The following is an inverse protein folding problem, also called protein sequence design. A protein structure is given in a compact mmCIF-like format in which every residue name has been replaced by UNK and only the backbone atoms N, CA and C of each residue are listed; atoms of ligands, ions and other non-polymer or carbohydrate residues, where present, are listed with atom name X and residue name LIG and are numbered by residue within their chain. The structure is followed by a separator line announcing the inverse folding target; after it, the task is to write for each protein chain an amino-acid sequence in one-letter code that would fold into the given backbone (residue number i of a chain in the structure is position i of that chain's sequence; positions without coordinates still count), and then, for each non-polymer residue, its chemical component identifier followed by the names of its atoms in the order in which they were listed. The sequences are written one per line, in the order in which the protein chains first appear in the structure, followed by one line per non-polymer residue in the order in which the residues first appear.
data_IF_050098577967
#
_entry.id   IF_050098577967
#
_cell.length_a   1.000
_cell.length_b   1.000
_cell.length_c   1.000
_cell.angle_alpha   90.00
_cell.angle_beta   90.00
_cell.angle_gamma   90.00
#
_symmetry.space_group_name_H-M   'P 1'
#
loop_
_entity.id
_entity.type
_entity.pdbx_description
1 polymer ?
#
# COMPACT_ATOMS: atom_id res chain seq x y z
N UNK A 1 -47.83 20.48 -40.33
CA UNK A 1 -47.94 20.97 -38.85
C UNK A 1 -47.05 20.15 -38.14
N UNK A 2 -45.66 20.64 -37.53
CA UNK A 2 -44.92 19.83 -36.81
C UNK A 2 -45.21 20.61 -35.13
N UNK A 3 -45.73 19.87 -34.23
CA UNK A 3 -45.91 20.15 -33.05
C UNK A 3 -44.80 20.31 -31.90
N UNK A 4 -44.52 21.31 -31.46
CA UNK A 4 -43.01 21.51 -30.84
C UNK A 4 -43.54 21.14 -29.44
N UNK A 5 -43.18 19.77 -29.22
CA UNK A 5 -43.43 19.53 -27.48
C UNK A 5 -42.51 20.21 -26.56
N UNK A 6 -43.20 20.97 -25.65
CA UNK A 6 -42.21 21.95 -24.80
C UNK A 6 -42.12 20.71 -23.75
N UNK A 7 -40.85 20.54 -23.39
CA UNK A 7 -40.05 20.24 -22.44
C UNK A 7 -39.98 21.05 -21.27
N UNK A 8 -41.37 20.82 -20.36
CA UNK A 8 -40.55 21.25 -19.42
C UNK A 8 -40.45 20.64 -18.27
N UNK A 9 -39.14 20.93 -18.30
CA UNK A 9 -37.97 20.52 -16.97
C UNK A 9 -38.90 20.31 -15.73
N UNK A 10 -38.42 18.67 -15.27
CA UNK A 10 -39.47 18.37 -13.96
C UNK A 10 -39.09 19.56 -12.83
N UNK A 11 -39.88 19.95 -11.97
CA UNK A 11 -39.73 20.77 -10.92
C UNK A 11 -39.01 19.45 -10.01
N UNK A 12 -37.79 20.22 -9.63
CA UNK A 12 -36.92 19.09 -8.84
C UNK A 12 -37.42 18.83 -7.44
N UNK A 13 -38.08 18.00 -6.71
CA UNK A 13 -38.33 18.15 -5.25
C UNK A 13 -37.13 18.67 -4.28
N UNK A 14 -37.51 19.42 -3.60
CA UNK A 14 -36.87 20.02 -2.04
C UNK A 14 -36.38 18.98 -1.80
N UNK A 15 -34.88 18.85 -1.90
CA UNK A 15 -34.31 18.11 -0.40
C UNK A 15 -34.78 18.54 1.19
N UNK A 16 -34.91 17.30 1.96
CA UNK A 16 -35.53 17.31 3.19
C UNK A 16 -34.99 18.36 4.32
N UNK A 17 -35.24 19.49 4.70
CA UNK A 17 -34.65 19.93 5.34
C UNK A 17 -33.70 20.46 6.31
N UNK A 18 -34.44 18.69 7.25
CA UNK A 18 -33.25 18.09 7.83
C UNK A 18 -31.86 17.25 7.16
N UNK A 19 -31.88 17.62 5.63
CA UNK A 19 -30.56 16.99 5.11
C UNK A 19 -29.87 18.32 5.27
N UNK A 20 -30.18 18.97 5.66
CA UNK A 20 -28.76 20.75 5.04
C UNK A 20 -27.99 20.70 6.12
N UNK A 21 -26.73 21.15 6.33
CA UNK A 21 -26.31 21.51 7.07
C UNK A 21 -26.48 22.20 7.85
N UNK A 22 -26.82 22.79 9.23
CA UNK A 22 -26.47 23.74 10.50
C UNK A 22 -25.87 24.93 9.52
N UNK A 23 -24.29 24.70 9.22
CA UNK A 23 -23.79 25.57 9.13
C UNK A 23 -23.29 25.18 7.24
N UNK A 24 -23.41 26.09 6.30
CA UNK A 24 -22.97 25.74 4.81
C UNK A 24 -21.66 25.94 4.45
N UNK A 25 -21.10 26.58 5.06
CA UNK A 25 -19.43 26.84 5.00
C UNK A 25 -18.40 25.84 5.69
N UNK A 26 -19.10 24.91 6.56
CA UNK A 26 -18.49 24.35 7.58
C UNK A 26 -19.36 23.07 7.66
N UNK A 27 -19.73 21.95 6.91
CA UNK A 27 -20.56 20.38 7.22
C UNK A 27 -19.51 20.16 8.25
N UNK A 28 -20.37 19.39 9.02
CA UNK A 28 -19.73 18.17 9.84
C UNK A 28 -19.78 16.85 8.91
N UNK A 29 -18.45 16.24 9.31
CA UNK A 29 -18.54 14.96 8.13
C UNK A 29 -19.60 14.07 8.23
N UNK A 30 -21.04 13.93 9.54
CA UNK A 30 -21.54 13.46 9.42
C UNK A 30 -22.74 14.21 8.04
N UNK A 31 -22.99 15.33 8.64
CA UNK A 31 -23.73 16.40 7.72
C UNK A 31 -23.71 15.90 6.02
N UNK A 32 -22.08 15.87 6.04
CA UNK A 32 -21.96 15.60 4.51
C UNK A 32 -22.01 14.27 4.23
N UNK A 33 -22.27 13.33 4.78
CA UNK A 33 -22.72 12.06 4.67
C UNK A 33 -24.42 12.12 4.38
N UNK A 34 -24.96 12.82 5.22
CA UNK A 34 -26.59 12.76 5.57
C UNK A 34 -26.96 13.48 4.16
N UNK A 35 -26.32 14.74 3.89
CA UNK A 35 -26.40 15.51 1.99
C UNK A 35 -25.95 14.60 1.19
N UNK A 36 -25.21 13.96 0.99
CA UNK A 36 -24.95 12.62 -0.21
C UNK A 36 -26.12 11.97 -0.12
N UNK A 37 -26.53 11.08 0.82
CA UNK A 37 -27.42 9.68 1.23
C UNK A 37 -28.92 10.68 0.60
N UNK A 38 -29.04 11.75 1.51
CA UNK A 38 -30.05 12.36 1.26
C UNK A 38 -30.48 12.70 -0.94
N UNK A 39 -29.42 12.96 -1.57
CA UNK A 39 -28.92 13.52 -2.30
C UNK A 39 -29.01 11.71 -3.19
N UNK A 40 -28.42 11.11 -3.02
CA UNK A 40 -28.66 9.30 -3.76
C UNK A 40 -30.40 9.06 -3.68
N UNK A 41 -30.88 9.18 -2.11
CA UNK A 41 -32.09 8.67 -2.29
C UNK A 41 -33.24 9.36 -2.84
N UNK A 42 -32.64 10.70 -2.98
CA UNK A 42 -34.26 11.41 -4.06
C UNK A 42 -34.66 10.63 -5.14
N UNK A 43 -33.83 9.97 -6.13
CA UNK A 43 -34.33 9.47 -7.05
C UNK A 43 -33.50 7.46 -6.99
N UNK A 44 -33.86 6.76 -6.21
CA UNK A 44 -33.50 5.56 -5.63
C UNK A 44 -33.52 4.71 -7.15
N UNK A 45 -34.29 4.75 -8.20
CA UNK A 45 -34.45 3.92 -9.14
C UNK A 45 -33.26 4.58 -10.44
N UNK A 46 -32.17 5.49 -10.05
CA UNK A 46 -31.25 5.98 -10.77
C UNK A 46 -30.03 5.06 -10.18
N UNK A 47 -29.42 4.17 -10.87
CA UNK A 47 -27.82 3.18 -10.75
C UNK A 47 -26.89 4.50 -10.09
N UNK A 48 -26.40 3.89 -9.33
CA UNK A 48 -25.44 4.55 -8.88
C UNK A 48 -23.83 4.33 -9.53
N UNK A 49 -23.51 5.41 -9.52
CA UNK A 49 -21.83 5.54 -9.93
C UNK A 49 -21.03 5.60 -9.73
N UNK A 50 -20.23 4.00 -9.10
CA UNK A 50 -19.15 3.77 -8.58
C UNK A 50 -17.84 4.31 -9.70
N UNK A 51 -16.47 5.11 -9.14
CA UNK A 51 -15.79 5.48 -10.11
C UNK A 51 -14.87 4.29 -10.07
N UNK A 52 -14.47 3.86 -11.67
CA UNK A 52 -13.91 2.77 -11.93
C UNK A 52 -11.99 3.19 -11.24
N UNK A 53 -11.17 2.69 -10.38
CA UNK A 53 -10.05 2.72 -10.44
C UNK A 53 -9.24 3.83 -11.21
N UNK A 54 -8.13 4.25 -10.59
CA UNK A 54 -7.37 5.40 -11.81
C UNK A 54 -6.91 4.75 -12.79
N UNK A 55 -6.66 4.98 -13.95
CA UNK A 55 -5.72 4.15 -14.54
C UNK A 55 -4.19 4.51 -14.36
N UNK A 56 -3.46 3.50 -14.67
CA UNK A 56 -1.68 3.78 -14.94
C UNK A 56 -1.79 5.05 -16.13
N UNK A 57 -1.01 5.88 -16.15
CA UNK A 57 -0.68 6.45 -17.36
C UNK A 57 -0.01 6.12 -18.72
N UNK A 58 -0.99 5.61 -19.91
CA UNK A 58 -0.06 4.64 -20.69
C UNK A 58 0.15 5.65 -21.97
N UNK A 59 1.33 5.68 -22.39
CA UNK A 59 1.74 6.51 -23.35
C UNK A 59 1.26 5.94 -24.99
N UNK A 60 0.42 6.35 -26.00
CA UNK A 60 -0.26 6.19 -27.05
C UNK A 60 0.88 5.05 -27.77
N UNK A 61 0.38 4.09 -28.01
CA UNK A 61 1.18 3.69 -29.19
C UNK A 61 1.81 4.27 -30.57
N UNK A 62 3.10 3.91 -30.56
CA UNK A 62 3.21 4.55 -31.81
C UNK A 62 2.53 4.30 -32.91
N UNK A 63 2.67 5.40 -34.21
CA UNK A 63 2.17 5.04 -35.54
C UNK A 63 2.43 4.07 -36.03
N UNK A 64 2.33 2.56 -36.54
CA UNK A 64 2.74 1.87 -37.49
C UNK A 64 3.35 2.53 -38.80
N UNK A 65 2.51 2.89 -39.46
CA UNK A 65 2.92 3.64 -40.94
C UNK A 65 2.76 5.79 -40.32
N UNK A 66 3.86 5.91 -41.20
CA UNK A 66 3.62 7.47 -41.13
C UNK A 66 3.59 7.68 -43.07
N UNK A 67 2.22 8.44 -43.07
CA UNK A 67 1.71 8.90 -44.70
C UNK A 67 2.20 9.60 -45.43
N UNK A 68 3.06 10.57 -44.31
CA UNK A 68 3.79 11.66 -45.06
C UNK A 68 5.33 11.87 -44.50
N UNK A 69 5.87 10.75 -45.15
CA UNK A 69 7.53 10.58 -44.98
C UNK A 69 7.48 11.11 -46.52
N UNK A 70 8.69 12.92 -46.34
CA UNK A 70 9.55 13.01 -47.16
C UNK A 70 10.75 12.15 -47.47
N UNK A 71 10.81 12.68 -48.63
CA UNK A 71 12.33 11.54 -49.18
C UNK A 71 13.65 12.05 -48.72
N UNK A 72 14.49 11.13 -48.64
CA UNK A 72 15.62 10.91 -47.33
C UNK A 72 16.57 12.39 -47.26
N UNK A 73 16.51 12.79 -48.94
CA UNK A 73 17.49 14.01 -49.60
C UNK A 73 16.42 15.24 -49.48
N UNK A 74 15.12 15.29 -49.41
CA UNK A 74 14.25 16.83 -49.20
C UNK A 74 14.94 17.57 -48.24
N UNK A 75 15.18 18.52 -48.12
CA UNK A 75 15.41 19.19 -47.14
C UNK A 75 14.45 19.92 -45.92
N UNK A 76 14.70 20.80 -44.84
CA UNK A 76 13.77 20.72 -43.55
C UNK A 76 13.08 21.68 -43.96
N UNK A 77 11.64 20.96 -43.72
CA UNK A 77 10.13 21.76 -44.10
C UNK A 77 10.25 23.00 -42.79
N UNK A 78 9.65 23.81 -42.99
CA UNK A 78 9.02 24.70 -41.78
C UNK A 78 8.24 23.78 -40.56
N UNK A 79 7.74 22.46 -41.09
CA UNK A 79 6.96 22.23 -40.05
C UNK A 79 7.55 21.14 -39.32
N UNK A 80 9.22 20.82 -39.32
CA UNK A 80 9.60 19.89 -39.37
C UNK A 80 9.73 19.66 -37.97
N UNK A 81 10.16 21.10 -37.34
CA UNK A 81 10.75 21.34 -35.89
C UNK A 81 9.73 21.11 -35.01
N UNK A 82 7.96 21.29 -35.29
CA UNK A 82 7.57 20.60 -34.84
C UNK A 82 7.15 19.35 -34.57
N UNK A 83 7.46 18.60 -35.54
CA UNK A 83 7.46 16.88 -35.63
C UNK A 83 8.61 16.55 -34.46
N UNK A 84 9.71 16.88 -34.81
CA UNK A 84 10.92 16.89 -33.70
C UNK A 84 10.13 17.36 -32.28
N UNK A 85 10.03 17.98 -31.79
CA UNK A 85 9.25 19.04 -30.15
C UNK A 85 8.63 17.50 -29.97
N UNK A 86 7.21 17.04 -30.56
CA UNK A 86 6.26 16.14 -29.99
C UNK A 86 7.08 14.76 -29.92
N UNK A 87 7.86 14.23 -31.42
CA UNK A 87 8.55 13.21 -30.92
C UNK A 87 9.75 13.18 -29.92
N UNK A 88 10.25 14.01 -29.57
CA UNK A 88 11.49 13.97 -28.25
C UNK A 88 10.46 14.29 -27.24
N UNK A 89 9.53 14.57 -27.34
CA UNK A 89 8.14 15.11 -25.86
C UNK A 89 7.66 13.62 -25.76
N UNK A 90 7.34 13.17 -26.54
CA UNK A 90 6.68 11.40 -26.51
C UNK A 90 7.76 10.41 -25.88
N UNK A 91 8.73 10.53 -26.52
CA UNK A 91 10.27 9.34 -26.25
C UNK A 91 10.31 9.68 -24.58
N UNK A 92 10.67 11.34 -24.38
CA UNK A 92 10.65 11.27 -22.92
C UNK A 92 9.86 10.97 -21.95
N UNK A 93 8.39 10.68 -22.02
CA UNK A 93 7.61 10.60 -21.49
C UNK A 93 7.59 9.35 -21.43
N UNK A 94 7.98 8.31 -22.86
CA UNK A 94 8.10 7.06 -22.57
C UNK A 94 9.18 6.28 -21.95
N UNK A 95 10.29 6.94 -21.93
CA UNK A 95 11.72 6.79 -20.85
C UNK A 95 11.26 7.03 -19.66
N UNK A 96 10.93 8.12 -19.09
CA UNK A 96 10.30 8.36 -17.75
C UNK A 96 9.23 7.65 -17.58
N UNK A 97 8.67 6.96 -18.26
CA UNK A 97 7.15 5.83 -17.70
C UNK A 97 8.03 4.77 -17.38
N UNK A 98 9.23 4.65 -18.10
CA UNK A 98 9.79 3.11 -18.15
C UNK A 98 10.62 3.12 -17.22
N UNK A 99 11.00 3.97 -17.04
CA UNK A 99 12.25 4.16 -15.61
C UNK A 99 11.19 4.29 -14.14
N UNK A 100 10.28 5.13 -14.01
CA UNK A 100 9.23 4.84 -12.82
C UNK A 100 8.64 3.59 -12.81
N UNK A 101 8.20 2.90 -13.95
CA UNK A 101 7.91 1.78 -13.65
C UNK A 101 8.64 0.67 -13.04
N UNK A 102 10.18 0.30 -13.86
CA UNK A 102 11.23 0.03 -13.25
C UNK A 102 11.39 0.11 -11.67
N UNK A 103 11.96 1.43 -11.42
CA UNK A 103 12.10 2.21 -10.25
C UNK A 103 10.82 0.91 -9.21
N UNK A 104 9.33 1.05 -9.18
CA UNK A 104 8.42 0.72 -8.37
C UNK A 104 7.99 -0.87 -8.36
N UNK A 105 8.77 -1.33 -9.37
CA UNK A 105 9.11 -2.74 -9.51
C UNK A 105 9.48 -3.36 -8.68
N UNK A 106 11.41 -2.70 -8.28
CA UNK A 106 12.33 -2.66 -7.54
C UNK A 106 11.52 -2.89 -6.07
N UNK A 107 10.79 -1.60 -6.00
CA UNK A 107 10.65 -1.05 -4.63
C UNK A 107 9.69 -1.96 -4.00
N UNK A 108 8.54 -2.19 -4.75
CA UNK A 108 7.61 -3.37 -4.58
C UNK A 108 8.34 -4.64 -4.28
N UNK A 109 8.75 -5.31 -5.20
CA UNK A 109 10.02 -6.71 -4.44
C UNK A 109 10.43 -6.31 -3.10
N UNK A 110 11.47 -5.30 -3.23
CA UNK A 110 12.11 -5.16 -1.91
C UNK A 110 11.02 -5.24 -1.13
N UNK A 111 10.38 -4.20 -0.88
CA UNK A 111 9.11 -4.77 0.46
C UNK A 111 8.42 -5.83 0.63
N UNK A 112 7.87 -6.41 -0.65
CA UNK A 112 7.47 -7.71 -0.28
C UNK A 112 8.28 -8.95 0.47
N UNK A 113 9.92 -8.88 -0.36
CA UNK A 113 10.48 -9.57 0.56
C UNK A 113 10.81 -9.35 1.76
N UNK A 114 10.41 -7.95 2.34
CA UNK A 114 11.00 -7.74 3.51
C UNK A 114 9.81 -8.04 4.68
N UNK A 115 8.48 -8.02 3.61
CA UNK A 115 7.30 -8.33 4.50
C UNK A 115 7.45 -9.79 4.63
N UNK A 116 7.50 -10.49 3.96
CA UNK A 116 8.00 -11.87 3.83
C UNK A 116 8.79 -12.50 4.94
N UNK A 117 9.94 -11.81 5.04
CA UNK A 117 10.88 -11.70 6.21
C UNK A 117 10.37 -11.81 7.57
N UNK A 118 9.74 -10.78 7.54
CA UNK A 118 9.10 -10.17 8.76
C UNK A 118 7.97 -11.45 9.31
N UNK A 119 7.09 -11.79 8.35
CA UNK A 119 6.24 -12.68 8.69
C UNK A 119 6.60 -14.01 9.16
N UNK A 120 7.55 -14.26 8.02
CA UNK A 120 8.01 -15.84 8.84
C UNK A 120 8.94 -16.08 9.53
N UNK A 121 9.30 -14.95 10.39
CA UNK A 121 10.08 -14.75 11.73
C UNK A 121 8.88 -14.79 12.95
N UNK A 122 8.24 -14.07 12.76
CA UNK A 122 6.90 -14.09 13.42
C UNK A 122 6.54 -15.17 13.72
N UNK A 123 5.69 -16.06 12.11
CA UNK A 123 5.22 -17.49 12.23
C UNK A 123 6.65 -18.42 12.69
N UNK A 124 7.38 -18.30 12.75
CA UNK A 124 8.61 -19.35 13.60
C UNK A 124 8.46 -19.13 15.32
N UNK A 125 8.38 -17.57 15.52
CA UNK A 125 8.17 -17.48 17.22
C UNK A 125 6.96 -17.92 17.50
N UNK A 126 6.42 -17.70 16.94
CA UNK A 126 4.67 -18.14 17.44
C UNK A 126 4.16 -19.70 16.72
N UNK A 127 4.49 -20.06 16.02
CA UNK A 127 4.85 -22.04 15.70
C UNK A 127 5.90 -22.55 17.29
N UNK A 128 6.97 -21.83 17.22
CA UNK A 128 7.55 -22.42 18.58
C UNK A 128 6.53 -22.05 19.79
N UNK A 129 6.25 -21.42 20.10
CA UNK A 129 5.46 -21.18 20.92
C UNK A 129 4.68 -22.02 21.63
N UNK A 130 3.54 -22.14 19.79
CA UNK A 130 2.41 -22.82 20.21
C UNK A 130 2.70 -24.44 20.26
N UNK A 131 3.70 -24.70 19.85
CA UNK A 131 4.39 -25.85 20.09
C UNK A 131 4.60 -26.37 21.79
N UNK A 132 4.98 -25.34 22.10
CA UNK A 132 5.72 -25.48 23.46
C UNK A 132 4.28 -25.71 24.39
N UNK A 133 3.33 -24.62 23.94
CA UNK A 133 2.13 -24.51 24.49
C UNK A 133 1.40 -26.17 24.70
N UNK A 134 0.72 -26.71 23.04
CA UNK A 134 0.71 -28.12 22.87
C UNK A 134 1.49 -29.45 23.70
N UNK A 135 3.08 -29.20 23.73
CA UNK A 135 3.16 -30.33 24.69
C UNK A 135 2.70 -29.83 25.63
N UNK A 136 3.08 -28.98 26.48
CA UNK A 136 2.66 -29.11 27.51
C UNK A 136 0.94 -29.01 28.35
N UNK A 137 0.22 -29.09 27.30
CA UNK A 137 -0.98 -29.62 27.30
C UNK A 137 -1.48 -31.25 27.14
N UNK A 138 -0.57 -31.92 26.32
CA UNK A 138 -0.73 -33.19 26.44
C UNK A 138 0.10 -33.35 27.07
N UNK A 139 1.18 -33.39 27.70
CA UNK A 139 1.39 -33.63 29.77
C UNK A 139 0.20 -33.27 30.07
N UNK A 140 -0.24 -32.57 30.34
CA UNK A 140 -0.95 -31.89 31.16
C UNK A 140 -2.38 -33.26 31.50
N UNK A 141 -2.94 -33.68 29.92
CA UNK A 141 -3.67 -34.27 29.70
C UNK A 141 -3.60 -36.07 30.02
N UNK A 142 -2.15 -36.62 29.52
CA UNK A 142 -1.76 -38.08 30.39
C UNK A 142 -1.67 -37.86 31.61
N UNK A 143 -2.04 -36.83 32.59
CA UNK A 143 -1.51 -36.89 34.03
C UNK A 143 -3.05 -36.98 34.48
N UNK A 144 -4.25 -36.88 33.39
CA UNK A 144 -5.94 -36.44 34.16
C UNK A 144 -6.91 -37.74 33.81
N UNK A 145 -6.35 -38.58 32.94
CA UNK A 145 -7.07 -39.46 32.53
C UNK A 145 -7.06 -40.64 33.02
N UNK A 146 -5.90 -41.02 33.81
CA UNK A 146 -5.84 -42.31 34.51
C UNK A 146 -6.76 -42.61 35.99
N UNK A 147 -7.17 -41.43 36.08
CA UNK A 147 -8.31 -41.59 37.23
C UNK A 147 -9.69 -40.94 36.52
N UNK A 148 -10.22 -41.61 35.55
CA UNK A 148 -11.51 -41.25 35.01
C UNK A 148 -12.49 -41.93 34.31
N UNK A 149 -11.84 -42.98 33.83
CA UNK A 149 -12.77 -43.83 33.19
C UNK A 149 -13.48 -45.27 34.09
N UNK A 150 -13.81 -44.81 34.80
CA UNK A 150 -15.06 -44.95 35.80
C UNK A 150 -16.24 -44.15 35.86
N UNK A 151 -16.60 -43.38 34.94
CA UNK A 151 -18.12 -42.55 35.07
C UNK A 151 -18.63 -42.74 33.53
N UNK A 152 -19.66 -43.67 33.35
CA UNK A 152 -20.65 -43.79 32.50
C UNK A 152 -21.30 -42.78 31.52
N UNK A 153 -21.32 -42.51 30.54
CA UNK A 153 -22.48 -41.96 30.09
C UNK A 153 -23.72 -42.21 30.59
N UNK A 154 -24.07 -40.71 30.47
CA UNK A 154 -25.97 -40.19 30.16
C UNK A 154 -25.67 -38.61 30.56
N UNK A 155 -26.59 -38.08 29.39
CA UNK A 155 -27.66 -37.39 29.42
C UNK A 155 -27.69 -36.00 29.90
N UNK A 156 -27.45 -34.87 29.28
CA UNK A 156 -28.50 -33.38 29.33
C UNK A 156 -28.43 -32.80 30.43
N UNK A 157 -28.38 -31.70 29.72
CA UNK A 157 -29.06 -30.22 30.17
C UNK A 157 -30.02 -30.16 31.69
N UNK A 158 -29.26 -29.14 32.27
CA UNK A 158 -29.52 -27.77 32.54
C UNK A 158 -29.62 -26.78 33.38
N UNK A 159 -28.86 -25.68 33.15
CA UNK A 159 -28.77 -24.67 34.05
C UNK A 159 -28.14 -24.09 35.55
N UNK A 160 -27.93 -22.90 34.99
CA UNK A 160 -27.46 -22.10 36.45
C UNK A 160 -26.13 -21.75 37.02
N UNK A 161 -25.83 -20.74 36.48
CA UNK A 161 -25.02 -19.58 37.44
C UNK A 161 -23.63 -20.00 38.22
N UNK A 162 -22.37 -19.49 37.83
CA UNK A 162 -21.81 -18.36 38.39
C UNK A 162 -20.72 -18.75 39.65
N UNK A 163 -19.72 -18.62 38.92
CA UNK A 163 -18.43 -18.57 39.59
C UNK A 163 -17.04 -18.04 38.95
N UNK A 164 -17.20 -16.46 38.78
CA UNK A 164 -16.03 -15.83 38.09
C UNK A 164 -14.65 -15.93 39.19
N UNK A 165 -13.82 -16.88 38.75
CA UNK A 165 -12.53 -16.83 39.37
C UNK A 165 -11.50 -15.47 39.19
N UNK A 166 -11.83 -14.86 39.34
CA UNK A 166 -10.68 -13.70 39.90
C UNK A 166 -9.49 -14.35 39.89
N UNK A 167 -8.27 -13.80 38.87
CA UNK A 167 -7.03 -14.37 38.91
C UNK A 167 -6.62 -12.95 39.86
N UNK A 168 -6.24 -13.27 40.85
CA UNK A 168 -5.39 -12.22 41.68
C UNK A 168 -4.17 -12.00 41.35
N UNK A 169 -3.66 -10.68 40.69
CA UNK A 169 -2.21 -10.28 39.71
C UNK A 169 -1.94 -10.10 41.25
N UNK A 170 -0.96 -11.12 41.74
CA UNK A 170 0.17 -10.51 42.53
C UNK A 170 1.49 -9.41 41.75
N UNK A 171 1.15 -8.65 43.12
CA UNK A 171 2.14 -7.48 42.89
C UNK A 171 2.43 -6.51 42.10
N UNK A 172 1.54 -5.92 42.26
CA UNK A 172 1.86 -4.14 41.78
C UNK A 172 3.08 -3.29 41.16
N UNK A 173 3.62 -4.33 40.47
CA UNK A 173 4.97 -3.65 39.70
C UNK A 173 3.78 -2.80 38.58
N UNK A 174 4.01 -0.86 38.45
CA UNK A 174 3.67 0.09 37.89
C UNK A 174 3.84 -0.33 36.92
N UNK A 175 3.33 -0.82 35.13
CA UNK A 175 3.61 -0.79 34.73
C UNK A 175 3.71 0.42 34.13
N UNK A 176 5.13 1.10 33.76
CA UNK A 176 5.33 3.05 33.58
C UNK A 176 5.39 2.69 32.10
N UNK A 177 4.19 3.32 31.59
CA UNK A 177 4.61 3.16 30.23
C UNK A 177 5.47 4.47 29.76
N UNK A 178 6.90 4.05 29.02
CA UNK A 178 8.27 4.44 28.84
C UNK A 178 7.74 5.04 27.41
N UNK A 179 8.26 6.43 28.23
CA UNK A 179 8.25 7.56 26.65
C UNK A 179 9.71 7.29 25.47
N UNK A 180 9.24 7.50 24.55
CA UNK A 180 10.29 7.44 23.55
C UNK A 180 11.72 8.59 24.13
N UNK A 181 12.75 7.42 24.55
CA UNK A 181 14.26 8.22 24.84
C UNK A 181 14.83 7.82 26.07
N UNK A 182 14.27 6.65 26.84
CA UNK A 182 14.81 6.76 27.95
C UNK A 182 15.30 5.46 28.29
N UNK A 183 16.99 4.88 28.30
CA UNK A 183 17.68 4.17 28.09
C UNK A 183 17.68 3.30 29.86
N UNK A 184 17.89 2.71 29.93
CA UNK A 184 17.55 1.79 31.32
C UNK A 184 19.40 1.14 30.98
N UNK A 185 20.35 1.59 31.98
CA UNK A 185 21.56 1.27 32.05
C UNK A 185 21.85 0.19 33.54
N UNK A 186 21.74 -1.37 33.02
CA UNK A 186 21.96 -2.25 33.97
C UNK A 186 22.31 -3.65 33.46
N UNK A 187 23.68 -4.23 33.88
CA UNK A 187 24.13 -5.30 32.93
C UNK A 187 23.33 -6.56 33.43
N UNK A 188 23.83 -7.70 32.54
CA UNK A 188 25.00 -8.43 32.12
C UNK A 188 24.29 -9.86 31.65
N UNK A 189 24.77 -10.01 30.10
CA UNK A 189 25.40 -11.15 29.77
C UNK A 189 26.34 -11.30 28.69
N UNK A 190 27.53 -11.85 28.32
CA UNK A 190 28.40 -11.63 27.06
C UNK A 190 27.97 -12.44 26.03
N UNK A 191 28.39 -11.50 25.02
CA UNK A 191 28.19 -12.72 23.87
C UNK A 191 29.52 -11.23 22.88
N UNK A 192 30.42 -11.49 22.85
CA UNK A 192 31.80 -10.68 21.64
C UNK A 192 31.75 -11.04 20.65
N UNK A 193 31.21 -10.25 19.52
CA UNK A 193 31.89 -9.74 17.93
C UNK A 193 31.38 -9.69 17.14
N UNK A 194 31.52 -8.90 15.93
CA UNK A 194 33.02 -8.80 15.91
C UNK A 194 32.09 -6.92 15.28
N UNK A 195 33.31 -5.97 15.79
CA UNK A 195 33.45 -4.37 15.23
C UNK A 195 34.19 -4.41 13.93
N UNK A 196 33.31 -3.22 12.99
CA UNK A 196 34.49 -2.83 12.10
C UNK A 196 34.80 -1.23 12.75
N UNK A 197 36.17 -1.37 13.28
CA UNK A 197 36.89 0.30 13.49
C UNK A 197 37.88 0.88 12.11
N UNK A 198 37.65 2.03 12.09
CA UNK A 198 38.28 3.40 11.45
C UNK A 198 37.38 3.34 10.22
N UNK A 199 37.60 4.96 9.61
CA UNK A 199 38.11 5.91 10.57
C UNK A 199 37.81 7.38 9.40
N UNK A 200 37.58 8.49 10.45
CA UNK A 200 37.92 9.83 9.88
C UNK A 200 38.16 10.53 7.96
N UNK A 201 37.29 11.01 7.69
CA UNK A 201 37.70 12.65 7.70
C UNK A 201 36.81 13.15 6.52
N UNK A 202 35.97 14.32 7.41
CA UNK A 202 35.54 15.69 6.35
C UNK A 202 36.39 15.86 5.40
N UNK A 203 36.29 15.84 4.31
CA UNK A 203 36.79 17.15 3.28
C UNK A 203 35.77 17.83 2.23
N UNK A 204 35.40 19.13 2.26
CA UNK A 204 34.73 19.79 1.21
C UNK A 204 35.89 20.42 0.34
N UNK A 205 35.80 19.94 -1.03
CA UNK A 205 36.27 19.94 -2.68
C UNK A 205 35.58 20.02 -3.44
N UNK A 206 34.72 21.07 -3.91
CA UNK A 206 34.42 21.46 -5.57
C UNK A 206 35.34 20.37 -6.72
N UNK A 207 33.92 20.25 -7.58
CA UNK A 207 33.96 20.02 -8.69
C UNK A 207 34.51 20.09 -9.73
N UNK A 208 34.96 18.88 -10.30
CA UNK A 208 35.88 18.65 -11.38
C UNK A 208 34.62 17.54 -12.50
N UNK A 209 34.48 17.97 -13.41
CA UNK A 209 33.29 17.15 -14.50
C UNK A 209 34.23 16.49 -15.12
N UNK A 210 34.08 15.13 -14.84
CA UNK A 210 34.47 13.94 -16.20
C UNK A 210 34.16 13.69 -16.82
N UNK A 211 35.06 13.71 -18.26
CA UNK A 211 34.67 13.74 -19.61
C UNK A 211 34.49 12.73 -19.82
N UNK A 212 33.51 11.43 -20.17
CA UNK A 212 33.19 10.05 -20.29
C UNK A 212 34.50 10.15 -21.77
N UNK A 213 35.22 9.49 -21.67
CA UNK A 213 36.50 8.86 -22.82
C UNK A 213 35.58 7.95 -24.07
N UNK A 214 35.29 8.48 -25.45
CA UNK A 214 34.18 7.66 -26.39
C UNK A 214 34.85 6.08 -26.06
N UNK A 215 34.55 5.16 -26.76
CA UNK A 215 34.75 3.93 -26.95
C UNK A 215 35.18 3.77 -28.50
N UNK A 216 36.43 3.98 -29.25
CA UNK A 216 36.14 3.89 -30.51
C UNK A 216 36.75 2.55 -31.31
N UNK A 217 35.59 2.43 -31.34
CA UNK A 217 34.91 0.74 -32.56
C UNK A 217 35.85 0.69 -33.67
N UNK A 218 37.49 -0.29 -33.32
CA UNK A 218 38.12 -0.79 -34.88
C UNK A 218 37.06 -1.56 -35.22
N UNK A 219 36.53 -1.28 -36.52
CA UNK A 219 36.41 -2.56 -37.48
C UNK A 219 37.76 -3.05 -38.77
N UNK A 220 38.01 -3.73 -38.31
CA UNK A 220 38.93 -4.86 -39.60
C UNK A 220 37.98 -5.46 -40.69
N UNK A 221 38.92 -4.99 -42.01
CA UNK A 221 37.95 -5.63 -42.88
C UNK A 221 39.11 -6.77 -43.05
N UNK A 222 38.56 -7.86 -42.95
CA UNK A 222 39.47 -9.07 -43.62
C UNK A 222 38.91 -9.00 -44.87
N UNK A 223 40.58 -8.84 -45.94
CA UNK A 223 40.23 -9.89 -46.99
C UNK A 223 40.13 -10.91 -47.35
#
# INVERSE_FOLDING_TARGET
MASSASSSKPSTPALPEEALPVNRHAPTPLEQQRLQLAKLLKDPTKDVYIPKPPKEKSLRAPREMMKNVQGSSAGAGSGEFHVYKQSRRREYERLKMMDETAQKETEQAEFERKKREREEEAEAKTAKNRAKRMKKKQKGKGKGDQDSKAATSAQQSSDAAGSSKKRKLADGAAMTFRRPGEESDDDDDEDVGPNPESGVASDDAANQSEVVEEQKIFIHDDD
#
